data_IF_373572514648
#
_entry.id   IF_373572514648
#
_cell.length_a   1.000
_cell.length_b   1.000
_cell.length_c   1.000
_cell.angle_alpha   90.00
_cell.angle_beta   90.00
_cell.angle_gamma   90.00
#
_symmetry.space_group_name_H-M   'P 1'
#
loop_
_entity.id
_entity.type
_entity.pdbx_description
1 polymer ?
#
# COMPACT_ATOMS: atom_id res chain seq x y z
N UNK A 1 -2.07 15.41 22.97
CA UNK A 1 -1.66 16.77 22.33
C UNK A 1 -1.41 17.72 23.07
N UNK A 2 -0.24 18.32 22.85
CA UNK A 2 0.43 19.11 23.23
C UNK A 2 0.04 20.53 23.57
N UNK A 3 -0.66 20.64 24.68
CA UNK A 3 -1.47 22.01 25.01
C UNK A 3 -1.00 23.60 24.12
N UNK A 4 0.02 23.51 23.69
CA UNK A 4 0.11 24.94 23.38
C UNK A 4 0.71 24.49 22.01
N UNK A 5 0.60 23.72 21.53
CA UNK A 5 1.74 22.59 20.21
C UNK A 5 3.18 22.98 20.72
N UNK A 6 3.45 22.56 19.72
CA UNK A 6 5.30 21.84 19.89
C UNK A 6 5.57 20.49 19.94
N UNK A 7 6.82 20.10 20.20
CA UNK A 7 7.25 18.67 20.19
C UNK A 7 6.46 17.90 21.59
N UNK A 8 6.01 16.59 21.52
CA UNK A 8 6.02 16.19 22.72
C UNK A 8 7.38 15.87 23.41
N UNK A 9 7.32 16.16 24.61
CA UNK A 9 8.46 16.75 25.87
C UNK A 9 8.02 15.71 27.14
N UNK A 10 8.62 14.59 27.49
CA UNK A 10 7.97 13.37 28.27
C UNK A 10 7.68 14.11 29.96
N UNK A 11 8.06 15.17 30.02
CA UNK A 11 7.64 15.94 31.46
C UNK A 11 6.69 16.88 31.20
N UNK A 12 5.89 17.24 29.94
CA UNK A 12 4.92 17.90 29.89
C UNK A 12 3.80 17.41 30.09
N UNK A 13 2.72 18.07 30.41
CA UNK A 13 1.17 17.62 30.48
C UNK A 13 0.49 17.35 29.32
N UNK A 14 -0.39 16.51 28.41
CA UNK A 14 -0.51 16.26 27.66
C UNK A 14 -2.19 16.25 27.46
N UNK A 15 -3.55 16.73 26.93
CA UNK A 15 -4.54 17.03 26.53
C UNK A 15 -4.63 15.35 25.79
N UNK A 16 -5.61 14.87 26.81
CA UNK A 16 -5.94 13.52 25.93
C UNK A 16 -7.32 13.91 25.09
N UNK A 17 -7.39 13.09 23.96
CA UNK A 17 -8.38 13.28 23.14
C UNK A 17 -8.77 12.06 22.39
N UNK A 18 -9.84 11.67 22.00
CA UNK A 18 -10.77 10.37 21.87
C UNK A 18 -10.94 10.51 20.15
N UNK A 19 -9.85 9.78 19.23
CA UNK A 19 -9.97 9.62 18.04
C UNK A 19 -11.15 8.72 17.64
N UNK A 20 -11.65 7.96 18.27
CA UNK A 20 -12.92 7.47 17.94
C UNK A 20 -13.72 7.61 17.13
N UNK A 21 -14.20 8.72 16.71
CA UNK A 21 -15.21 9.53 15.89
C UNK A 21 -14.46 10.73 14.90
N UNK A 22 -13.18 10.19 14.56
CA UNK A 22 -12.24 10.65 13.95
C UNK A 22 -12.16 10.20 12.32
N UNK A 23 -12.64 10.91 11.48
CA UNK A 23 -12.04 9.97 9.95
C UNK A 23 -10.79 10.10 9.51
N UNK A 24 -10.17 9.09 9.19
CA UNK A 24 -8.78 9.15 8.98
C UNK A 24 -9.08 9.15 7.40
N UNK A 25 -8.66 9.75 6.41
CA UNK A 25 -8.33 9.48 5.16
C UNK A 25 -6.62 9.36 5.03
N UNK A 26 -6.14 8.19 4.16
CA UNK A 26 -4.83 7.84 4.03
C UNK A 26 -4.60 7.96 2.69
N UNK A 27 -3.60 8.75 2.15
CA UNK A 27 -3.49 8.75 0.93
C UNK A 27 -2.46 8.59 0.62
N UNK A 28 -1.86 8.65 -0.77
CA UNK A 28 -0.09 8.46 -1.54
C UNK A 28 -0.13 8.41 -2.75
N UNK A 29 0.93 8.45 -2.93
CA UNK A 29 1.61 7.84 -4.67
C UNK A 29 2.41 6.61 -4.50
N UNK A 30 1.84 5.40 -4.81
CA UNK A 30 2.37 4.28 -4.75
C UNK A 30 2.88 3.71 -6.23
N UNK A 31 4.40 4.53 -6.40
CA UNK A 31 4.75 4.52 -7.30
C UNK A 31 5.86 2.63 -7.68
N UNK A 32 5.36 2.32 -8.75
CA UNK A 32 5.93 0.72 -8.63
C UNK A 32 4.94 -0.27 -8.37
N UNK A 33 3.43 -0.47 -7.33
CA UNK A 33 2.73 -1.05 -7.01
C UNK A 33 1.98 -1.87 -7.93
N UNK A 34 1.62 -1.12 -9.31
CA UNK A 34 1.26 -1.78 -10.29
C UNK A 34 2.03 -3.34 -10.96
N UNK A 35 3.38 -2.87 -10.69
CA UNK A 35 4.33 -3.94 -10.69
C UNK A 35 4.13 -5.17 -10.13
N UNK A 36 4.26 -4.94 -8.96
CA UNK A 36 3.61 -6.09 -7.58
C UNK A 36 2.27 -6.77 -7.70
N UNK A 37 1.25 -6.13 -8.17
CA UNK A 37 0.11 -6.56 -8.71
C UNK A 37 0.35 -7.37 -9.51
N UNK A 38 1.32 -6.52 -10.93
CA UNK A 38 1.47 -7.18 -12.42
C UNK A 38 1.98 -8.97 -12.17
N UNK A 39 2.84 -8.89 -11.09
CA UNK A 39 3.70 -10.11 -10.56
C UNK A 39 2.91 -11.29 -10.17
N UNK A 40 2.00 -10.88 -9.31
CA UNK A 40 1.09 -11.62 -8.38
C UNK A 40 0.14 -11.98 -10.05
N UNK A 41 -0.53 -11.48 -10.47
CA UNK A 41 -1.10 -11.35 -11.50
C UNK A 41 -0.66 -12.37 -12.86
N UNK A 42 0.84 -12.03 -13.05
CA UNK A 42 1.13 -12.76 -14.18
C UNK A 42 2.13 -13.65 -13.94
N UNK A 43 1.99 -14.85 -13.12
CA UNK A 43 2.58 -16.35 -13.17
C UNK A 43 3.15 -16.90 -14.43
N UNK A 44 4.13 -16.53 -14.52
CA UNK A 44 5.18 -17.24 -16.01
C UNK A 44 5.40 -18.12 -15.27
N UNK A 45 5.39 -19.38 -16.07
CA UNK A 45 5.97 -20.66 -15.56
C UNK A 45 7.48 -20.19 -16.77
N UNK A 46 8.61 -21.62 -16.27
CA UNK A 46 9.94 -21.78 -16.74
C UNK A 46 9.53 -22.98 -17.05
N UNK A 47 9.69 -23.51 -18.66
CA UNK A 47 9.41 -25.09 -19.06
C UNK A 47 8.89 -25.45 -19.85
N UNK A 48 9.08 -26.64 -20.75
CA UNK A 48 8.76 -26.75 -22.52
C UNK A 48 7.24 -26.87 -21.95
N UNK A 49 6.45 -26.89 -21.33
CA UNK A 49 4.59 -26.73 -20.93
C UNK A 49 4.84 -25.62 -20.45
N UNK A 50 4.95 -24.14 -20.30
CA UNK A 50 5.05 -23.47 -19.41
C UNK A 50 3.82 -22.78 -20.48
N UNK A 51 3.21 -22.24 -19.71
CA UNK A 51 2.13 -21.21 -20.65
C UNK A 51 2.68 -19.31 -20.66
N UNK A 52 3.58 -19.08 -21.77
CA UNK A 52 4.47 -17.99 -21.94
C UNK A 52 3.17 -16.96 -22.33
N UNK A 53 2.55 -16.27 -21.41
CA UNK A 53 2.41 -14.65 -22.23
C UNK A 53 3.47 -13.94 -22.03
N UNK A 54 2.64 -13.59 -23.58
CA UNK A 54 3.38 -12.81 -23.58
C UNK A 54 3.44 -10.97 -22.82
N UNK A 55 4.25 -10.47 -22.87
CA UNK A 55 4.52 -9.16 -22.17
C UNK A 55 3.54 -7.86 -23.11
N UNK A 56 3.15 -8.21 -23.74
CA UNK A 56 2.48 -7.22 -24.71
C UNK A 56 1.07 -6.44 -24.04
N UNK A 57 1.04 -5.60 -24.41
CA UNK A 57 -0.30 -4.74 -23.58
C UNK A 57 -0.03 -4.71 -22.31
N UNK A 58 1.04 -4.12 -21.66
CA UNK A 58 0.67 -3.79 -19.92
C UNK A 58 -0.59 -3.05 -19.71
N UNK A 59 -1.20 -3.52 -18.39
CA UNK A 59 -2.64 -3.51 -18.18
C UNK A 59 -2.00 -1.78 -17.70
N UNK A 60 -2.68 -0.73 -18.58
CA UNK A 60 -2.68 0.47 -17.69
C UNK A 60 -2.65 0.24 -15.97
N UNK A 61 -1.96 1.63 -16.02
CA UNK A 61 -1.71 1.43 -14.23
C UNK A 61 -2.79 1.91 -13.22
N UNK A 62 -4.09 2.51 -13.79
CA UNK A 62 -5.53 2.40 -13.78
C UNK A 62 -6.31 1.18 -13.54
N UNK A 63 -5.70 0.40 -14.21
CA UNK A 63 -6.85 -1.10 -15.08
C UNK A 63 -5.87 -1.55 -13.27
N UNK A 64 -4.40 -2.25 -13.35
CA UNK A 64 -3.67 -2.61 -12.49
C UNK A 64 -4.14 -2.34 -11.06
N UNK A 65 -4.44 -1.07 -10.45
CA UNK A 65 -4.85 -0.51 -9.42
C UNK A 65 -6.05 -0.78 -8.60
N UNK A 66 -6.78 -1.24 -9.85
CA UNK A 66 -8.31 -1.57 -9.75
C UNK A 66 -8.16 -3.25 -8.70
N UNK A 67 -7.06 -3.86 -9.04
CA UNK A 67 -6.64 -5.30 -8.66
C UNK A 67 -5.79 -5.65 -7.49
N UNK A 68 -5.87 -4.41 -6.81
CA UNK A 68 -5.00 -4.48 -5.60
C UNK A 68 -5.43 -5.21 -4.30
N UNK A 69 -4.71 -5.95 -3.94
CA UNK A 69 -4.77 -7.10 -2.87
C UNK A 69 -3.98 -6.40 -1.48
N UNK A 70 -4.68 -6.99 0.01
CA UNK A 70 -3.48 -6.53 1.01
C UNK A 70 -2.52 -7.09 0.92
N UNK A 71 -2.45 -8.28 0.13
CA UNK A 71 -0.73 -8.64 0.36
C UNK A 71 0.21 -7.72 -0.93
N UNK A 72 -0.35 -7.48 -2.00
CA UNK A 72 0.68 -6.71 -2.34
C UNK A 72 1.07 -5.48 -1.70
N UNK A 73 -0.23 -4.44 -1.16
CA UNK A 73 0.50 -3.58 0.07
C UNK A 73 1.62 -4.26 0.90
N UNK A 74 1.59 -5.21 2.00
CA UNK A 74 2.55 -5.93 2.43
C UNK A 74 3.98 -5.82 1.53
N UNK A 75 3.70 -6.72 0.01
CA UNK A 75 5.05 -6.65 -0.44
C UNK A 75 5.50 -5.53 -1.04
N UNK A 76 4.65 -4.55 -1.10
CA UNK A 76 5.42 -2.90 -0.89
C UNK A 76 5.83 -2.31 -0.14
N UNK A 77 5.60 -3.07 0.94
CA UNK A 77 6.26 -1.97 2.32
C UNK A 77 5.42 -1.94 3.50
N UNK A 78 4.02 -2.02 3.46
CA UNK A 78 3.27 -1.65 4.23
C UNK A 78 2.86 -3.12 5.09
N UNK A 79 3.40 -2.75 7.26
CA UNK A 79 3.30 -3.52 7.56
C UNK A 79 1.77 -3.70 8.17
N UNK A 80 1.39 -5.21 7.77
CA UNK A 80 -0.02 -5.62 8.44
C UNK A 80 0.14 -5.05 10.47
N UNK A 81 -0.99 -4.81 10.88
CA UNK A 81 -1.18 -4.64 11.84
C UNK A 81 -1.45 -5.74 12.78
#
# INVERSE_FOLDING_TARGET
VPPQGGRKHPQQEFLQVDTRNILFICGGAFSGLEKVIQNRSTRGGIGFNAEVRSKEEGKKVGESLREVEPDDLVKFGLIPE
#
